data_IF_386334715339
#
_entry.id   IF_386334715339
#
_cell.length_a   1.000
_cell.length_b   1.000
_cell.length_c   1.000
_cell.angle_alpha   90.00
_cell.angle_beta   90.00
_cell.angle_gamma   90.00
#
_symmetry.space_group_name_H-M   'P 1'
#
loop_
_entity.id
_entity.type
_entity.pdbx_description
1 polymer ?
#
# COMPACT_ATOMS: atom_id res chain seq x y z
N UNK A 1 -13.84 -1.64 32.87
CA UNK A 1 -12.79 -0.59 32.43
C UNK A 1 -12.63 -0.82 31.29
N UNK A 2 -13.47 -0.08 30.18
CA UNK A 2 -13.08 -0.70 28.59
C UNK A 2 -12.02 -0.21 28.38
N UNK A 3 -11.13 -0.97 27.75
CA UNK A 3 -9.91 -0.70 26.95
C UNK A 3 -9.94 -0.28 25.95
N UNK A 4 -10.44 1.04 25.50
CA UNK A 4 -10.43 1.92 24.04
C UNK A 4 -9.10 2.59 23.89
N UNK A 5 -8.11 2.06 24.63
CA UNK A 5 -6.33 2.43 23.93
C UNK A 5 -5.62 1.60 22.55
N UNK A 6 -6.85 1.35 21.91
CA UNK A 6 -5.97 1.08 20.59
C UNK A 6 -6.07 1.86 19.49
N UNK A 7 -6.83 2.68 18.55
CA UNK A 7 -6.40 3.60 17.93
C UNK A 7 -6.12 4.84 18.27
N UNK A 8 -5.05 4.99 18.88
CA UNK A 8 -4.76 6.51 19.49
C UNK A 8 -5.70 7.55 19.99
N UNK A 9 -5.23 7.69 20.81
CA UNK A 9 -6.41 9.24 20.96
C UNK A 9 -6.74 10.34 19.87
N UNK A 10 -8.43 11.07 20.00
CA UNK A 10 -8.85 11.59 18.69
C UNK A 10 -7.74 12.62 18.28
N UNK A 11 -6.68 13.05 19.33
CA UNK A 11 -6.04 14.59 18.75
C UNK A 11 -4.87 14.08 18.35
N UNK A 12 -4.44 12.55 18.31
CA UNK A 12 -3.33 11.76 17.92
C UNK A 12 -3.87 11.76 16.65
N UNK A 13 -4.79 11.21 16.12
CA UNK A 13 -5.31 10.66 14.91
C UNK A 13 -5.40 12.12 14.39
N UNK A 14 -5.98 12.87 14.74
CA UNK A 14 -5.64 14.31 13.88
C UNK A 14 -4.54 15.20 13.47
N UNK A 15 -3.26 15.01 14.68
CA UNK A 15 -2.06 15.52 14.45
C UNK A 15 -1.65 14.52 13.31
N UNK A 16 -1.63 13.25 13.04
CA UNK A 16 -1.52 12.18 12.08
C UNK A 16 -1.78 12.23 10.92
N UNK A 17 -3.21 12.49 10.98
CA UNK A 17 -3.94 13.10 9.53
C UNK A 17 -3.49 14.31 9.06
N UNK A 18 -2.91 15.27 9.78
CA UNK A 18 -2.66 16.79 9.01
C UNK A 18 -0.90 16.27 8.58
N UNK A 19 -0.63 15.48 9.57
CA UNK A 19 1.45 15.23 8.69
C UNK A 19 1.33 14.50 7.36
N UNK A 20 0.04 13.93 7.67
CA UNK A 20 -0.23 12.79 5.99
C UNK A 20 -0.64 13.50 4.67
N UNK A 21 -1.67 14.98 5.35
CA UNK A 21 -1.59 15.69 4.31
C UNK A 21 -0.42 16.52 3.35
N UNK A 22 0.25 16.79 4.55
CA UNK A 22 1.81 17.27 3.90
C UNK A 22 2.67 16.32 3.42
N UNK A 23 2.41 14.90 3.32
CA UNK A 23 3.03 13.73 2.69
C UNK A 23 4.15 13.45 3.78
N UNK A 24 3.66 13.58 4.90
CA UNK A 24 4.63 13.00 6.18
C UNK A 24 3.82 12.79 7.58
N UNK A 25 4.13 11.73 8.20
CA UNK A 25 3.95 10.88 9.19
C UNK A 25 3.53 9.21 8.70
N UNK A 26 3.80 8.94 7.65
CA UNK A 26 3.35 7.49 7.09
C UNK A 26 3.97 6.81 8.36
N UNK A 27 5.19 6.63 9.02
CA UNK A 27 6.19 6.07 9.92
C UNK A 27 4.77 6.36 11.56
N UNK A 28 3.62 6.68 11.29
CA UNK A 28 2.93 6.71 12.29
C UNK A 28 1.84 6.38 12.18
N UNK A 29 1.29 5.49 10.97
CA UNK A 29 0.33 4.76 10.55
C UNK A 29 0.59 3.57 11.04
N UNK A 30 0.12 3.11 11.80
CA UNK A 30 -0.13 1.28 11.96
C UNK A 30 -1.30 0.65 11.88
N UNK A 31 -2.12 -0.36 11.66
CA UNK A 31 -2.71 -1.27 11.72
C UNK A 31 -3.91 -0.98 12.65
N UNK A 32 -3.58 -0.57 14.17
CA UNK A 32 -4.70 -0.39 15.20
C UNK A 32 -5.29 1.23 14.25
N UNK A 33 -4.78 2.34 14.21
CA UNK A 33 -4.70 3.50 13.36
C UNK A 33 -5.48 3.94 12.00
N UNK A 34 -4.86 3.43 11.27
CA UNK A 34 -5.16 3.40 9.59
C UNK A 34 -6.74 3.26 9.16
N UNK A 35 -7.90 2.36 10.32
CA UNK A 35 -9.13 2.64 10.05
C UNK A 35 -9.86 3.61 10.69
N UNK A 36 -9.22 4.46 11.89
CA UNK A 36 -9.53 5.80 12.24
C UNK A 36 -9.25 6.74 11.21
N UNK A 37 -7.90 6.78 10.93
CA UNK A 37 -7.14 7.91 9.67
C UNK A 37 -8.47 7.67 8.26
N UNK A 38 -8.69 6.36 8.11
CA UNK A 38 -9.38 6.31 6.61
C UNK A 38 -10.90 7.12 6.90
N UNK A 39 -11.56 6.39 8.41
CA UNK A 39 -12.67 7.24 8.58
C UNK A 39 -13.04 8.63 8.34
N UNK A 40 -11.80 9.06 9.19
CA UNK A 40 -11.52 10.46 9.11
C UNK A 40 -11.22 10.93 7.74
N UNK A 41 -10.81 10.76 6.92
CA UNK A 41 -10.12 10.78 5.73
C UNK A 41 -11.94 10.90 4.84
N UNK A 42 -12.67 10.15 4.81
CA UNK A 42 -13.83 10.28 4.64
C UNK A 42 -14.95 10.97 4.75
N UNK A 43 -15.03 11.47 6.35
CA UNK A 43 -15.79 12.58 6.81
C UNK A 43 -14.79 14.19 6.05
N UNK A 44 -14.14 14.16 6.11
CA UNK A 44 -13.59 15.13 5.28
C UNK A 44 -12.97 15.76 4.01
N UNK A 45 -13.94 14.12 3.16
CA UNK A 45 -13.84 13.92 1.71
C UNK A 45 -12.66 14.40 1.31
N UNK A 46 -11.59 13.69 1.34
CA UNK A 46 -10.09 13.69 1.07
C UNK A 46 -10.08 11.98 0.53
N UNK A 47 -10.19 12.23 -0.51
CA UNK A 47 -10.28 10.85 -1.75
C UNK A 47 -8.90 10.40 -1.80
N UNK A 48 -7.86 11.02 -2.12
CA UNK A 48 -6.79 10.92 -1.91
C UNK A 48 -5.90 10.57 -0.90
N UNK A 49 -6.09 10.93 0.05
CA UNK A 49 -5.89 10.39 1.61
C UNK A 49 -6.45 8.78 1.73
N UNK A 50 -7.83 9.11 1.52
CA UNK A 50 -8.50 7.62 1.74
C UNK A 50 -7.66 6.64 1.01
N UNK A 51 -7.51 6.68 -0.39
CA UNK A 51 -7.60 5.47 -1.33
C UNK A 51 -5.81 5.41 -0.91
N UNK A 52 -4.58 6.21 -0.13
CA UNK A 52 -3.54 5.92 0.33
C UNK A 52 -3.42 5.02 1.14
N UNK A 53 -4.37 5.27 2.39
CA UNK A 53 -4.27 4.32 3.55
C UNK A 53 -4.99 3.27 3.51
N UNK A 54 -5.92 3.18 1.98
CA UNK A 54 -6.51 1.63 1.94
C UNK A 54 -5.30 1.13 1.39
N UNK A 55 -4.43 1.12 0.45
CA UNK A 55 -2.86 1.13 -0.22
C UNK A 55 -2.18 0.07 0.58
N UNK A 56 -2.14 1.23 1.71
CA UNK A 56 -1.30 0.63 3.28
C UNK A 56 -2.15 -0.47 4.25
N UNK A 57 -3.15 -0.02 4.24
CA UNK A 57 -4.21 -1.19 4.77
C UNK A 57 -4.03 -2.46 3.73
N UNK A 58 -3.75 -2.69 3.21
CA UNK A 58 -3.68 -3.60 2.29
C UNK A 58 -2.62 -4.83 2.60
N UNK A 59 -2.48 -5.57 3.41
CA UNK A 59 -1.56 -6.71 3.50
C UNK A 59 -0.83 -7.16 2.39
N UNK A 60 0.38 -6.69 1.87
CA UNK A 60 1.61 -6.28 1.22
C UNK A 60 1.18 -7.56 0.15
N UNK A 61 0.55 -7.79 -0.57
CA UNK A 61 0.20 -9.21 -1.38
C UNK A 61 1.37 -8.76 -2.26
N UNK A 62 2.55 -9.60 -1.89
CA UNK A 62 3.27 -9.97 -3.26
C UNK A 62 2.74 -10.74 -3.79
N UNK A 63 2.83 -9.59 -5.46
CA UNK A 63 2.26 -10.51 -6.46
C UNK A 63 1.14 -9.73 -6.51
N UNK A 64 0.80 -8.57 -7.86
CA UNK A 64 1.68 -8.67 -8.87
C UNK A 64 1.15 -7.78 -9.82
N UNK A 65 2.07 -7.04 -10.23
CA UNK A 65 2.91 -6.88 -11.38
C UNK A 65 3.76 -8.06 -11.94
N UNK A 66 2.77 -9.09 -11.97
CA UNK A 66 3.13 -10.11 -13.16
C UNK A 66 3.28 -9.08 -14.66
N UNK A 67 4.54 -9.13 -14.55
CA UNK A 67 5.99 -10.46 -15.25
C UNK A 67 7.04 -10.29 -15.13
N UNK A 68 8.21 -11.07 -14.84
CA UNK A 68 9.46 -11.15 -15.09
C UNK A 68 9.31 -11.83 -16.59
N UNK A 69 9.52 -10.81 -17.36
CA UNK A 69 9.66 -11.36 -18.99
C UNK A 69 11.06 -12.02 -18.89
N UNK A 70 10.93 -13.21 -18.15
CA UNK A 70 12.01 -14.54 -18.39
C UNK A 70 11.45 -15.11 -19.62
N UNK A 71 12.06 -14.14 -21.09
CA UNK A 71 12.10 -14.97 -22.23
C UNK A 71 13.49 -15.64 -21.98
N UNK A 72 13.61 -17.13 -21.62
CA UNK A 72 14.70 -17.73 -21.77
C UNK A 72 15.75 -17.40 -22.80
N UNK A 73 17.02 -17.06 -22.51
CA UNK A 73 17.66 -16.57 -23.38
C UNK A 73 17.50 -18.31 -24.38
N UNK A 74 17.61 -18.10 -25.76
CA UNK A 74 16.35 -19.42 -26.00
C UNK A 74 18.03 -20.31 -26.53
N UNK A 75 17.38 -21.31 -25.64
CA UNK A 75 18.82 -22.63 -25.42
C UNK A 75 18.77 -23.47 -26.44
N UNK A 76 19.34 -23.31 -27.46
CA UNK A 76 19.42 -24.18 -28.48
C UNK A 76 18.26 -24.86 -29.05
N UNK A 77 17.98 -24.58 -30.21
CA UNK A 77 16.82 -25.28 -30.94
C UNK A 77 17.52 -25.66 -32.64
N UNK A 78 17.83 -26.58 -33.15
CA UNK A 78 18.21 -27.21 -33.98
C UNK A 78 19.16 -26.29 -35.25
N UNK A 79 20.35 -26.75 -35.89
CA UNK A 79 21.30 -27.17 -36.57
C UNK A 79 20.66 -27.87 -37.25
N UNK A 80 19.42 -27.38 -38.30
CA UNK A 80 19.22 -28.37 -39.74
C UNK A 80 18.72 -27.93 -40.58
N UNK A 81 19.84 -27.29 -41.30
CA UNK A 81 19.23 -26.71 -42.58
C UNK A 81 20.63 -26.57 -43.29
N UNK A 82 21.35 -27.86 -43.69
CA UNK A 82 22.19 -28.11 -45.18
C UNK A 82 21.78 -28.00 -46.05
N UNK A 83 21.64 -26.60 -47.41
CA UNK A 83 21.34 -27.13 -48.55
C UNK A 83 21.49 -25.18 -49.17
N UNK A 84 22.04 -25.13 -50.19
CA UNK A 84 22.98 -25.81 -51.55
C UNK A 84 23.87 -24.35 -52.17
#
# INVERSE_FOLDING_TARGET
>A
MPNAAKAGSPEELQEIYVLLKKGLGHDRVNDDNVFALIDLAVRYGNKPLEMLLREWQAPCSDGSEGVPSTIPPTRGFNRENAKR
#
